data_IF_882020488335
#
_entry.id   IF_882020488335
#
_cell.length_a   1.000
_cell.length_b   1.000
_cell.length_c   1.000
_cell.angle_alpha   90.00
_cell.angle_beta   90.00
_cell.angle_gamma   90.00
#
_symmetry.space_group_name_H-M   'P 1'
#
loop_
_entity.id
_entity.type
_entity.pdbx_description
1 polymer ?
#
# COMPACT_ATOMS: atom_id res chain seq x y z
N UNK A 1 44.32 -17.58 74.72
CA UNK A 1 43.27 -16.50 74.55
C UNK A 1 43.42 -16.21 72.89
N UNK A 2 42.72 -16.02 72.33
CA UNK A 2 41.83 -16.68 71.03
C UNK A 2 42.31 -15.79 69.97
N UNK A 3 43.21 -16.30 68.69
CA UNK A 3 42.50 -15.84 67.84
C UNK A 3 43.13 -17.32 66.61
N UNK A 4 41.76 -17.15 65.34
CA UNK A 4 41.72 -18.52 65.04
C UNK A 4 42.61 -18.23 63.34
N UNK A 5 42.98 -19.00 62.69
CA UNK A 5 43.13 -19.30 61.35
C UNK A 5 41.59 -19.38 60.84
N UNK A 6 41.31 -18.75 59.72
CA UNK A 6 40.10 -18.52 58.84
C UNK A 6 40.76 -18.03 57.58
N UNK A 7 41.07 -19.29 56.76
CA UNK A 7 41.20 -19.18 55.05
C UNK A 7 40.23 -19.93 54.49
N UNK A 8 39.00 -18.98 53.55
CA UNK A 8 38.30 -19.50 53.22
C UNK A 8 37.50 -18.18 51.69
N UNK A 9 38.16 -18.77 50.55
CA UNK A 9 36.90 -18.22 49.40
C UNK A 9 36.62 -17.00 49.10
N UNK A 10 37.70 -15.88 48.24
CA UNK A 10 37.04 -15.12 48.58
C UNK A 10 36.20 -15.25 46.57
N UNK A 11 35.26 -14.96 46.39
CA UNK A 11 33.99 -15.40 45.63
C UNK A 11 34.57 -14.41 44.45
N UNK A 12 34.94 -14.86 43.23
CA UNK A 12 34.77 -13.91 42.02
C UNK A 12 33.54 -14.12 41.36
N UNK A 13 32.97 -12.70 41.88
CA UNK A 13 32.22 -12.12 41.59
C UNK A 13 32.56 -11.82 40.22
N UNK A 14 32.36 -12.60 38.71
CA UNK A 14 31.85 -12.15 37.70
C UNK A 14 30.91 -10.99 37.31
N UNK A 15 31.24 -9.82 37.25
CA UNK A 15 30.20 -9.08 37.44
C UNK A 15 29.79 -8.68 35.38
N UNK A 16 29.20 -9.80 35.65
CA UNK A 16 28.40 -9.61 34.29
C UNK A 16 27.49 -8.69 34.23
N UNK A 17 27.86 -7.91 33.22
CA UNK A 17 27.83 -6.50 33.17
C UNK A 17 26.62 -6.99 31.33
N UNK A 18 25.54 -7.29 31.80
CA UNK A 18 24.57 -7.07 30.61
C UNK A 18 24.61 -6.12 30.06
N UNK A 19 25.10 -6.46 28.73
CA UNK A 19 25.09 -5.26 27.69
C UNK A 19 23.31 -5.54 27.28
N UNK A 20 22.84 -4.66 27.68
CA UNK A 20 21.15 -4.31 27.10
C UNK A 20 21.85 -3.48 26.62
N UNK A 21 21.81 -4.16 24.97
CA UNK A 21 22.07 -3.90 23.94
C UNK A 21 20.02 -3.26 23.30
N UNK A 22 19.84 -2.16 23.92
CA UNK A 22 18.68 -1.21 23.85
C UNK A 22 18.90 -0.77 22.03
N UNK A 23 18.06 -1.81 21.39
CA UNK A 23 17.33 -1.69 19.89
C UNK A 23 16.96 -0.70 19.63
N UNK A 24 17.52 0.63 19.97
CA UNK A 24 16.70 1.83 18.97
C UNK A 24 16.18 1.80 17.69
N UNK A 25 14.60 1.19 18.14
CA UNK A 25 13.87 1.33 17.02
C UNK A 25 14.51 2.96 16.67
N UNK A 26 15.40 2.74 15.48
CA UNK A 26 14.91 4.33 14.65
C UNK A 26 13.20 4.97 14.60
N UNK A 27 13.21 5.73 15.35
CA UNK A 27 11.96 6.46 15.37
C UNK A 27 12.06 7.17 13.55
N UNK A 28 11.12 7.06 12.51
CA UNK A 28 11.51 7.66 11.48
C UNK A 28 10.88 8.83 11.95
N UNK A 29 11.81 10.01 11.53
CA UNK A 29 11.17 11.24 11.72
C UNK A 29 9.96 11.54 11.27
N UNK A 30 8.68 11.79 11.70
CA UNK A 30 7.55 12.58 11.42
C UNK A 30 7.79 13.85 10.48
N UNK A 31 7.50 13.79 9.74
CA UNK A 31 7.40 15.03 8.87
C UNK A 31 6.38 16.34 9.40
N UNK A 32 6.76 17.81 9.08
CA UNK A 32 6.10 18.62 9.92
C UNK A 32 4.68 18.81 9.69
N UNK A 33 3.95 18.24 8.33
CA UNK A 33 3.16 17.81 8.54
C UNK A 33 1.96 16.89 9.17
N UNK A 34 2.78 16.00 9.69
CA UNK A 34 2.30 14.77 10.52
C UNK A 34 2.43 15.08 12.09
N UNK A 35 3.55 16.06 12.17
CA UNK A 35 3.37 16.59 13.53
C UNK A 35 3.12 17.71 13.56
N UNK A 36 2.27 18.42 12.92
CA UNK A 36 1.67 19.83 13.43
C UNK A 36 -0.05 18.51 13.12
N UNK A 37 -0.18 18.46 11.87
CA UNK A 37 -1.58 17.68 11.54
C UNK A 37 -2.49 16.72 12.75
N UNK A 38 -1.33 15.83 13.24
CA UNK A 38 -1.51 14.99 13.75
C UNK A 38 -2.05 15.58 15.70
N UNK A 39 -1.63 16.61 15.43
CA UNK A 39 -2.03 17.12 17.09
C UNK A 39 -3.55 18.38 16.69
N UNK A 40 -3.86 18.25 15.33
CA UNK A 40 -5.19 19.24 15.31
C UNK A 40 -6.68 17.91 15.60
N UNK A 41 -7.43 18.85 15.69
CA UNK A 41 -8.70 18.02 15.75
C UNK A 41 -9.52 17.98 14.40
N UNK A 42 -11.06 17.23 14.29
CA UNK A 42 -11.59 17.38 13.24
C UNK A 42 -11.01 17.04 11.40
N UNK A 43 -11.39 17.49 10.72
CA UNK A 43 -11.36 17.41 9.32
C UNK A 43 -9.41 17.83 8.92
N UNK A 44 -9.11 18.60 9.81
CA UNK A 44 -7.54 19.02 9.77
C UNK A 44 -6.48 17.74 10.55
N UNK A 45 -6.97 16.95 11.14
CA UNK A 45 -6.26 15.78 12.48
C UNK A 45 -6.99 14.40 11.61
N UNK A 46 -7.42 14.32 11.35
CA UNK A 46 -8.38 12.67 11.15
C UNK A 46 -7.73 12.26 9.95
N UNK A 47 -7.09 12.65 8.72
CA UNK A 47 -6.19 12.51 7.70
C UNK A 47 -5.01 11.55 8.44
N UNK A 48 -4.24 12.04 9.41
CA UNK A 48 -3.33 11.77 9.88
C UNK A 48 -3.78 10.46 10.48
N UNK A 49 -4.75 10.13 11.57
CA UNK A 49 -4.97 8.89 11.73
C UNK A 49 -5.80 7.97 10.65
N UNK A 50 -5.95 8.20 9.74
CA UNK A 50 -6.65 7.28 8.44
C UNK A 50 -5.12 7.12 7.84
N UNK A 51 -4.21 7.89 7.58
CA UNK A 51 -2.96 7.40 7.08
C UNK A 51 -1.95 6.69 7.51
N UNK A 52 -2.11 6.62 8.64
CA UNK A 52 -1.10 5.72 9.47
C UNK A 52 -1.70 4.51 9.29
N UNK A 53 -3.37 4.35 8.84
CA UNK A 53 -3.41 2.55 8.61
C UNK A 53 -3.40 2.49 6.90
N UNK A 54 -3.19 2.87 6.32
CA UNK A 54 -2.90 2.82 4.69
C UNK A 54 -1.66 2.43 4.16
N UNK A 55 -1.83 1.46 3.35
CA UNK A 55 -0.48 0.68 2.65
C UNK A 55 0.34 1.49 2.64
N UNK A 56 0.27 3.27 1.89
CA UNK A 56 1.29 4.34 2.00
C UNK A 56 1.45 4.54 2.54
N UNK A 57 1.47 4.71 4.17
CA UNK A 57 2.43 4.92 5.04
C UNK A 57 2.99 3.66 5.46
N UNK A 58 2.80 2.39 5.40
CA UNK A 58 3.34 1.13 5.30
C UNK A 58 4.45 0.57 4.15
N UNK A 59 4.32 2.04 3.51
CA UNK A 59 5.75 2.20 2.35
C UNK A 59 6.44 3.33 2.38
N UNK A 60 5.96 3.91 3.27
CA UNK A 60 6.95 5.39 3.39
C UNK A 60 6.62 6.47 2.67
N UNK A 61 5.28 6.45 2.18
CA UNK A 61 4.92 7.65 1.24
C UNK A 61 4.16 8.43 2.15
N UNK A 62 4.55 9.58 2.63
CA UNK A 62 4.14 10.73 3.16
C UNK A 62 2.89 11.64 2.80
N UNK A 63 2.62 12.63 3.55
CA UNK A 63 1.27 13.91 2.51
C UNK A 63 1.50 14.78 1.73
N UNK A 64 3.09 14.74 2.06
CA UNK A 64 4.00 15.80 0.37
C UNK A 64 4.17 15.11 -0.47
N UNK A 65 4.41 13.80 -0.53
CA UNK A 65 4.55 12.82 -1.90
C UNK A 65 3.02 13.09 -2.76
N UNK A 66 2.25 13.14 -1.88
CA UNK A 66 0.50 13.14 -2.61
C UNK A 66 0.59 14.97 -2.37
N UNK A 67 -0.18 15.40 -1.68
CA UNK A 67 -0.42 16.94 -1.30
C UNK A 67 0.81 18.20 -1.57
N UNK A 68 2.34 17.81 -2.28
CA UNK A 68 3.04 18.51 -2.28
C UNK A 68 3.71 19.31 -0.67
N UNK A 69 4.22 19.96 -1.01
CA UNK A 69 4.59 21.23 0.00
C UNK A 69 6.23 20.98 0.31
N UNK A 70 6.62 21.11 1.58
CA UNK A 70 7.93 21.32 2.21
C UNK A 70 7.79 20.45 3.80
N UNK A 71 7.90 19.25 3.80
CA UNK A 71 7.70 17.81 4.60
C UNK A 71 8.81 18.74 6.22
N UNK A 72 9.42 19.52 5.92
CA UNK A 72 10.69 20.13 6.66
C UNK A 72 10.47 21.67 7.06
N UNK A 73 10.10 21.95 6.86
CA UNK A 73 9.65 23.41 7.09
C UNK A 73 7.95 24.06 7.51
N UNK A 74 8.07 24.35 8.64
CA UNK A 74 7.08 24.23 9.15
C UNK A 74 6.00 25.69 8.89
N UNK A 75 6.85 27.12 8.46
CA UNK A 75 6.07 28.01 8.29
C UNK A 75 5.72 27.99 6.21
N UNK A 76 6.67 27.39 5.35
CA UNK A 76 6.54 27.36 4.36
C UNK A 76 5.65 26.18 3.95
N UNK A 77 5.30 24.85 4.36
CA UNK A 77 4.85 23.56 4.39
C UNK A 77 3.98 23.66 3.42
N UNK A 78 3.04 24.25 3.15
CA UNK A 78 1.56 23.93 2.59
C UNK A 78 1.68 25.27 1.58
N UNK A 79 2.61 25.92 1.41
CA UNK A 79 2.73 26.81 0.74
C UNK A 79 2.91 26.59 -0.67
N UNK A 80 2.00 27.73 -1.54
CA UNK A 80 1.87 27.54 -3.03
C UNK A 80 3.33 27.27 -3.79
N UNK A 81 4.12 28.61 -3.38
CA UNK A 81 5.55 28.73 -3.59
C UNK A 81 6.33 27.00 -3.28
N UNK A 82 6.11 26.49 -2.60
CA UNK A 82 6.60 25.18 -1.98
C UNK A 82 6.05 23.72 -3.11
N UNK A 83 5.06 24.00 -3.71
CA UNK A 83 4.72 23.07 -4.72
C UNK A 83 3.24 22.40 -4.04
N UNK A 84 2.75 22.83 -2.39
CA UNK A 84 1.46 22.68 -2.22
C UNK A 84 0.16 22.75 -2.94
N UNK A 85 0.12 21.52 -3.19
CA UNK A 85 -1.60 21.62 -4.06
C UNK A 85 -2.75 21.50 -3.04
N UNK A 86 -2.80 21.04 -2.05
CA UNK A 86 -3.83 20.74 -0.81
C UNK A 86 -5.02 20.00 -1.58
N UNK A 87 -6.05 20.14 -1.56
CA UNK A 87 -7.31 18.63 -2.02
C UNK A 87 -7.50 18.87 -3.09
N UNK A 88 -6.92 17.48 -3.67
CA UNK A 88 -7.47 17.88 -5.25
C UNK A 88 -8.90 17.92 -5.54
N UNK A 89 -9.43 19.11 -7.07
CA UNK A 89 -10.53 18.47 -7.11
C UNK A 89 -10.81 17.58 -7.62
N UNK A 90 -12.37 17.25 -7.92
CA UNK A 90 -13.18 15.50 -8.35
C UNK A 90 -12.31 15.18 -9.67
N UNK A 91 -12.25 15.88 -10.70
CA UNK A 91 -11.44 15.81 -11.88
C UNK A 91 -10.02 15.52 -11.94
N UNK A 92 -9.38 16.16 -11.16
CA UNK A 92 -8.08 15.91 -10.92
C UNK A 92 -7.68 14.67 -9.79
N UNK A 93 -8.63 14.07 -9.24
CA UNK A 93 -7.72 12.74 -8.54
C UNK A 93 -7.14 11.24 -9.43
N UNK A 94 -7.82 11.27 -10.32
CA UNK A 94 -7.15 10.41 -11.11
C UNK A 94 -5.30 10.80 -11.30
N UNK A 95 -5.50 11.92 -11.90
CA UNK A 95 -3.95 12.67 -12.14
C UNK A 95 -3.24 12.38 -11.02
N UNK A 96 -3.62 12.81 -9.65
CA UNK A 96 -2.90 12.76 -7.93
C UNK A 96 -2.63 11.14 -8.01
N UNK A 97 -3.20 10.31 -8.46
CA UNK A 97 -2.94 8.46 -7.91
C UNK A 97 -1.74 8.41 -9.23
N UNK A 98 -2.20 8.74 -10.33
CA UNK A 98 -1.26 8.46 -11.29
C UNK A 98 0.15 9.11 -11.49
N UNK A 99 0.14 10.02 -10.77
CA UNK A 99 2.09 10.26 -10.68
C UNK A 99 2.66 8.78 -10.13
N UNK A 100 2.38 8.18 -9.27
CA UNK A 100 2.56 6.77 -9.33
C UNK A 100 2.37 5.64 -9.71
N UNK A 101 0.89 5.77 -9.81
CA UNK A 101 0.27 4.80 -10.12
C UNK A 101 0.00 4.60 -12.21
N UNK A 102 1.40 5.11 -12.71
CA UNK A 102 0.93 5.66 -14.22
C UNK A 102 0.49 4.48 -15.22
N UNK A 103 1.05 3.25 -15.32
CA UNK A 103 -0.03 2.04 -15.78
C UNK A 103 -1.58 1.99 -15.25
N UNK A 104 -2.27 2.02 -14.51
CA UNK A 104 -3.30 2.53 -13.90
C UNK A 104 -3.99 3.54 -14.36
N UNK A 105 -3.14 4.73 -14.30
CA UNK A 105 -3.99 5.85 -14.56
C UNK A 105 -4.51 5.92 -16.34
N UNK A 106 -2.98 5.21 -17.53
CA UNK A 106 -3.55 5.23 -18.87
C UNK A 106 -4.83 3.94 -18.91
N UNK A 107 -4.86 2.98 -18.11
CA UNK A 107 -6.05 2.23 -17.99
C UNK A 107 -7.28 2.58 -18.22
N UNK A 108 -7.35 3.12 -16.86
CA UNK A 108 -8.84 4.52 -16.47
C UNK A 108 -8.61 5.20 -17.20
N UNK A 109 -7.85 6.30 -17.72
CA UNK A 109 -8.48 7.11 -18.69
C UNK A 109 -9.13 6.75 -19.87
N UNK A 110 -8.83 5.51 -20.51
CA UNK A 110 -9.07 4.88 -21.58
C UNK A 110 -10.69 4.30 -21.37
N UNK A 111 -10.86 3.94 -20.06
CA UNK A 111 -12.36 3.21 -19.53
C UNK A 111 -13.76 4.26 -19.86
N UNK A 112 -14.40 3.46 -19.56
CA UNK A 112 -15.80 4.33 -19.50
C UNK A 112 -15.71 5.13 -18.67
N UNK A 113 -15.27 5.24 -17.30
CA UNK A 113 -15.30 5.90 -15.59
C UNK A 113 -14.67 6.78 -16.30
N UNK A 114 -12.94 6.65 -16.91
CA UNK A 114 -12.53 8.09 -17.15
C UNK A 114 -13.04 8.66 -18.29
N UNK A 115 -13.69 8.41 -19.71
CA UNK A 115 -14.09 9.14 -20.13
C UNK A 115 -15.37 10.02 -20.09
N UNK A 116 -15.88 9.56 -19.02
CA UNK A 116 -17.44 10.26 -18.32
C UNK A 116 -16.74 11.01 -16.88
N UNK A 117 -15.34 11.23 -16.64
CA UNK A 117 -14.99 12.15 -15.59
C UNK A 117 -15.76 13.19 -15.32
N UNK A 118 -15.56 14.28 -16.58
CA UNK A 118 -15.79 15.27 -15.76
C UNK A 118 -17.62 15.40 -16.59
N UNK A 119 -18.24 14.48 -16.46
CA UNK A 119 -19.68 13.92 -16.32
C UNK A 119 -20.16 13.12 -15.39
N UNK A 120 -19.36 13.22 -14.32
CA UNK A 120 -19.53 12.70 -12.77
C UNK A 120 -19.16 11.11 -12.63
N UNK A 121 -18.29 10.37 -14.12
CA UNK A 121 -18.21 9.02 -13.60
C UNK A 121 -17.04 8.85 -13.06
N UNK A 122 -17.10 7.45 -12.21
CA UNK A 122 -16.63 7.12 -11.06
C UNK A 122 -14.57 7.36 -10.87
N UNK A 123 -14.22 7.83 -10.17
CA UNK A 123 -13.01 8.31 -9.91
C UNK A 123 -12.54 7.12 -9.09
N UNK A 124 -11.05 7.41 -8.45
CA UNK A 124 -10.44 6.44 -7.62
C UNK A 124 -10.29 6.43 -6.73
N UNK A 125 -10.62 7.46 -5.46
CA UNK A 125 -11.25 7.32 -4.38
C UNK A 125 -12.35 6.76 -3.82
N UNK A 126 -13.46 6.77 -5.27
CA UNK A 126 -14.94 6.36 -5.08
C UNK A 126 -14.75 4.49 -4.70
N UNK A 127 -13.79 4.14 -5.22
CA UNK A 127 -13.56 2.64 -4.47
C UNK A 127 -12.65 2.29 -3.84
N UNK A 128 -11.48 3.22 -4.19
CA UNK A 128 -10.06 3.08 -3.32
C UNK A 128 -9.94 3.96 -1.78
N UNK A 129 -11.01 4.98 -1.79
CA UNK A 129 -10.47 5.34 -0.70
C UNK A 129 -9.29 6.72 -0.53
N UNK A 130 -9.08 7.58 0.60
CA UNK A 130 -8.40 8.67 0.48
C UNK A 130 -6.82 8.13 1.08
N UNK A 131 -7.17 8.87 2.28
CA UNK A 131 -6.03 8.82 3.25
C UNK A 131 -5.93 7.43 3.83
N UNK A 132 -7.08 6.97 3.93
CA UNK A 132 -7.21 5.14 5.14
C UNK A 132 -6.92 4.28 3.42
N UNK A 133 -6.56 4.73 2.27
CA UNK A 133 -6.12 4.22 1.38
C UNK A 133 -5.57 2.36 2.15
N UNK A 134 -6.10 1.34 1.78
CA UNK A 134 -6.05 0.19 1.89
C UNK A 134 -5.09 -0.80 0.69
N UNK A 135 -4.76 -2.07 0.97
CA UNK A 135 -3.73 -2.90 -0.13
C UNK A 135 -5.15 -2.86 -1.48
N UNK A 136 -5.56 -2.84 -2.41
CA UNK A 136 -6.47 -3.18 -3.34
C UNK A 136 -6.69 -4.49 -3.15
N UNK A 137 -7.90 -5.28 -3.38
CA UNK A 137 -8.58 -6.33 -3.24
C UNK A 137 -9.79 -6.65 -4.04
N UNK A 138 -10.40 -7.95 -3.99
CA UNK A 138 -11.47 -8.04 -5.03
C UNK A 138 -13.01 -7.48 -3.97
N UNK A 139 -12.53 -7.47 -3.17
CA UNK A 139 -13.90 -6.75 -1.92
C UNK A 139 -13.90 -5.22 -2.63
N UNK A 140 -13.65 -4.43 -2.94
CA UNK A 140 -13.49 -3.21 -3.51
C UNK A 140 -14.28 -3.47 -5.17
N UNK A 141 -14.78 -4.45 -5.30
CA UNK A 141 -15.97 -4.38 -6.45
C UNK A 141 -16.88 -5.55 -5.42
N UNK A 142 -17.95 -4.72 -5.30
CA UNK A 142 -19.25 -5.15 -4.64
C UNK A 142 -20.30 -4.46 -5.04
N UNK A 143 -21.46 -4.46 -4.68
CA UNK A 143 -22.53 -3.83 -5.75
C UNK A 143 -22.58 -2.60 -4.36
N UNK A 144 -22.06 -2.50 -3.38
CA UNK A 144 -22.61 -1.12 -2.22
C UNK A 144 -21.78 0.03 -3.22
N UNK A 145 -20.51 -0.42 -3.81
CA UNK A 145 -19.50 0.47 -4.89
C UNK A 145 -20.18 0.56 -6.22
N UNK A 146 -20.54 -0.40 -7.04
CA UNK A 146 -20.61 -0.14 -8.32
C UNK A 146 -22.31 0.04 -8.64
N UNK A 147 -23.38 -0.16 -7.63
CA UNK A 147 -24.51 0.35 -8.08
C UNK A 147 -24.96 1.23 -7.44
N UNK A 148 -24.56 2.22 -7.32
CA UNK A 148 -24.18 3.74 -6.55
C UNK A 148 -24.71 4.32 -8.29
N UNK A 149 -24.51 3.93 -9.09
CA UNK A 149 -24.59 4.57 -10.70
C UNK A 149 -25.34 3.85 -11.64
N UNK A 150 -24.55 2.57 -11.62
CA UNK A 150 -25.45 1.90 -12.61
C UNK A 150 -25.75 0.36 -12.33
N UNK A 151 -26.50 -0.96 -13.03
CA UNK A 151 -26.10 -2.10 -12.43
C UNK A 151 -24.71 -2.71 -12.11
N UNK A 152 -24.72 -3.56 -11.49
CA UNK A 152 -23.73 -4.12 -10.43
C UNK A 152 -23.35 -5.63 -11.51
N UNK A 153 -24.10 -5.63 -12.33
CA UNK A 153 -23.98 -7.43 -13.19
C UNK A 153 -22.59 -7.24 -13.97
N UNK A 154 -22.61 -6.33 -14.79
CA UNK A 154 -20.87 -6.34 -15.51
C UNK A 154 -19.77 -6.05 -14.55
N UNK A 155 -19.75 -5.52 -13.61
CA UNK A 155 -18.62 -5.89 -12.27
C UNK A 155 -18.55 -7.21 -11.46
N UNK A 156 -19.46 -7.74 -11.13
CA UNK A 156 -19.76 -9.50 -11.17
C UNK A 156 -19.21 -9.70 -11.71
N UNK A 157 -19.21 -9.90 -13.13
CA UNK A 157 -19.22 -10.92 -14.66
C UNK A 157 -17.52 -10.76 -14.41
N UNK A 158 -17.11 -9.55 -14.09
CA UNK A 158 -15.51 -8.96 -13.94
C UNK A 158 -15.06 -9.60 -12.82
N UNK A 159 -15.48 -9.42 -11.71
CA UNK A 159 -15.08 -9.96 -10.55
C UNK A 159 -14.70 -11.35 -10.00
N UNK A 160 -16.10 -12.24 -11.14
CA UNK A 160 -15.17 -13.70 -11.01
C UNK A 160 -14.63 -14.24 -11.66
N UNK A 161 -14.36 -13.21 -12.84
CA UNK A 161 -12.94 -14.15 -14.05
C UNK A 161 -11.58 -13.59 -13.15
N UNK A 162 -12.07 -12.77 -12.21
CA UNK A 162 -10.43 -11.75 -11.18
C UNK A 162 -10.39 -12.96 -10.46
N UNK A 163 -11.14 -13.24 -9.75
CA UNK A 163 -11.48 -14.37 -8.20
C UNK A 163 -10.30 -15.01 -8.66
N UNK A 164 -11.01 -16.52 -9.91
CA UNK A 164 -9.95 -17.56 -9.84
C UNK A 164 -8.76 -17.55 -10.32
N UNK A 165 -8.48 -16.68 -11.40
CA UNK A 165 -7.17 -15.98 -11.44
C UNK A 165 -6.03 -15.79 -10.55
N UNK A 166 -7.00 -15.00 -9.08
CA UNK A 166 -6.08 -14.77 -8.47
C UNK A 166 -5.88 -15.88 -6.94
N UNK A 167 -6.93 -16.76 -7.13
CA UNK A 167 -6.47 -18.18 -6.42
C UNK A 167 -5.16 -18.59 -6.46
N UNK A 168 -5.37 -18.90 -8.29
CA UNK A 168 -4.16 -19.43 -8.80
C UNK A 168 -2.48 -18.65 -8.32
N UNK A 169 -2.80 -17.37 -8.25
CA UNK A 169 -1.65 -16.44 -8.32
C UNK A 169 -1.05 -16.81 -6.43
N UNK A 170 -2.62 -16.86 -5.76
CA UNK A 170 -1.96 -16.64 -4.29
C UNK A 170 -1.54 -18.60 -3.94
N UNK A 171 -1.97 -19.16 -4.80
CA UNK A 171 -1.28 -20.42 -4.84
C UNK A 171 0.32 -21.06 -5.18
N UNK A 172 0.09 -19.59 -6.17
CA UNK A 172 1.53 -19.96 -6.71
C UNK A 172 2.47 -19.12 -5.83
N UNK A 173 2.19 -18.38 -4.84
CA UNK A 173 2.96 -17.74 -3.65
C UNK A 173 3.12 -18.08 -2.31
N UNK A 174 2.05 -18.96 -1.85
CA UNK A 174 2.14 -19.99 -1.16
C UNK A 174 3.05 -21.08 -0.85
N UNK A 175 3.26 -21.46 -2.36
CA UNK A 175 4.63 -22.31 -2.81
C UNK A 175 5.65 -22.02 -2.57
N UNK A 176 6.04 -20.63 -3.95
CA UNK A 176 7.47 -19.91 -3.31
C UNK A 176 7.91 -19.46 -1.85
N UNK A 177 6.40 -19.28 -1.06
CA UNK A 177 6.82 -19.11 -0.04
C UNK A 177 7.56 -20.67 0.93
N UNK A 178 6.45 -21.64 0.66
CA UNK A 178 6.91 -23.08 1.25
C UNK A 178 8.24 -23.38 0.85
N UNK A 179 9.03 -23.44 -0.19
CA UNK A 179 10.18 -23.61 -1.36
C UNK A 179 11.29 -22.82 -0.43
N UNK A 180 11.08 -21.79 -0.57
CA UNK A 180 12.25 -20.52 0.33
C UNK A 180 12.21 -20.80 1.47
N UNK A 181 11.20 -21.33 2.50
CA UNK A 181 11.53 -21.74 3.86
C UNK A 181 12.11 -22.91 3.93
N UNK A 182 12.03 -24.00 2.75
CA UNK A 182 13.53 -25.07 2.49
C UNK A 182 14.23 -25.00 1.96
N UNK A 183 14.76 -23.71 2.16
CA UNK A 183 16.13 -23.21 1.74
C UNK A 183 16.58 -22.97 -0.41
N UNK A 184 15.59 -23.17 -1.00
CA UNK A 184 15.69 -22.92 -2.44
C UNK A 184 15.45 -21.54 -2.51
N UNK A 185 16.17 -21.21 -3.68
CA UNK A 185 16.73 -19.85 -4.21
C UNK A 185 15.24 -19.59 -5.04
N UNK A 186 14.39 -18.65 -4.61
CA UNK A 186 12.89 -18.45 -5.07
C UNK A 186 13.08 -16.77 -5.58
N UNK A 187 13.57 -15.96 -4.93
CA UNK A 187 14.01 -14.31 -5.25
C UNK A 187 13.27 -14.52 -6.99
N UNK A 188 14.00 -14.56 -7.90
CA UNK A 188 13.74 -14.47 -9.21
C UNK A 188 12.16 -14.89 -9.59
N UNK A 189 11.50 -15.78 -8.75
CA UNK A 189 9.85 -16.24 -9.40
C UNK A 189 9.15 -15.51 -8.82
N UNK A 190 9.43 -15.17 -7.43
CA UNK A 190 8.70 -14.22 -6.56
C UNK A 190 8.54 -12.88 -7.40
N UNK A 191 9.52 -12.51 -7.43
CA UNK A 191 9.29 -11.07 -8.79
C UNK A 191 8.92 -11.31 -9.96
N UNK A 192 9.20 -12.13 -10.66
CA UNK A 192 7.99 -12.46 -11.74
C UNK A 192 6.67 -12.89 -11.52
N UNK A 193 6.31 -13.33 -10.30
CA UNK A 193 4.92 -13.70 -9.86
C UNK A 193 4.39 -12.34 -9.52
N UNK A 194 5.21 -11.19 -8.74
CA UNK A 194 4.87 -10.13 -8.47
C UNK A 194 4.67 -9.12 -9.70
N UNK A 195 5.05 -9.57 -10.81
CA UNK A 195 4.87 -8.48 -12.36
C UNK A 195 3.68 -8.91 -12.96
N UNK A 196 3.70 -10.56 -12.83
CA UNK A 196 2.67 -10.85 -12.86
C UNK A 196 0.98 -10.78 -12.65
N UNK A 197 1.29 -10.34 -11.20
CA UNK A 197 -0.12 -9.81 -10.23
C UNK A 197 -0.41 -8.53 -10.57
N UNK A 198 0.71 -8.01 -10.45
CA UNK A 198 0.24 -6.72 -11.05
C UNK A 198 -0.19 -5.77 -12.40
N UNK A 199 0.27 -6.33 -13.14
CA UNK A 199 -0.18 -6.88 -14.91
C UNK A 199 -1.70 -7.29 -14.67
N UNK A 200 -2.04 -8.13 -13.85
CA UNK A 200 -3.02 -8.52 -14.05
C UNK A 200 -4.36 -7.51 -12.95
N UNK A 201 -4.18 -7.38 -11.80
CA UNK A 201 -4.85 -6.18 -11.35
C UNK A 201 -4.59 -5.22 -11.92
N UNK A 202 -4.07 -4.57 -12.73
CA UNK A 202 -4.22 -3.59 -13.77
C UNK A 202 -5.40 -3.49 -14.48
N UNK A 203 -5.34 -4.62 -15.43
CA UNK A 203 -6.07 -4.58 -16.38
C UNK A 203 -7.83 -4.42 -15.78
N UNK A 204 -8.32 -4.33 -14.50
CA UNK A 204 -9.50 -4.36 -13.68
C UNK A 204 -10.18 -2.58 -14.42
N UNK A 205 -8.99 -1.52 -14.48
CA UNK A 205 -9.49 -0.65 -14.42
C UNK A 205 -9.86 0.18 -16.38
N UNK A 206 -9.54 -1.22 -16.84
CA UNK A 206 -10.47 -0.50 -18.44
C UNK A 206 -11.90 -1.00 -18.34
N UNK A 207 -12.46 -1.36 -17.40
CA UNK A 207 -13.58 -2.06 -16.99
C UNK A 207 -14.20 -2.68 -18.14
N UNK A 208 -13.52 -3.72 -19.03
CA UNK A 208 -13.59 -4.81 -20.30
C UNK A 208 -14.09 -5.81 -19.79
N UNK A 209 -14.37 -6.34 -19.69
CA UNK A 209 -14.10 -7.62 -19.64
C UNK A 209 -13.41 -8.19 -20.42
N UNK A 210 -13.39 -8.38 -21.64
CA UNK A 210 -12.79 -9.29 -22.83
C UNK A 210 -11.29 -9.01 -22.17
N UNK A 211 -10.71 -7.71 -22.20
CA UNK A 211 -9.36 -7.13 -21.49
C UNK A 211 -8.69 -7.72 -20.68
N UNK A 212 -9.83 -8.32 -19.55
CA UNK A 212 -9.50 -8.81 -18.02
C UNK A 212 -9.53 -10.61 -18.58
N UNK A 213 -10.09 -11.13 -19.48
CA UNK A 213 -10.18 -12.19 -20.04
C UNK A 213 -8.56 -12.33 -20.90
N UNK A 214 -7.96 -12.06 -21.80
CA UNK A 214 -6.99 -11.73 -22.79
C UNK A 214 -5.81 -11.51 -21.42
N UNK A 215 -5.88 -10.97 -20.58
CA UNK A 215 -4.87 -10.73 -19.96
C UNK A 215 -4.75 -11.94 -18.77
N UNK A 216 -5.96 -12.18 -18.10
CA UNK A 216 -5.89 -13.76 -17.56
C UNK A 216 -5.21 -15.04 -18.60
N UNK A 217 -5.48 -15.22 -19.37
CA UNK A 217 -5.19 -15.89 -20.47
C UNK A 217 -3.47 -15.74 -20.25
N UNK A 218 -3.09 -14.70 -20.87
CA UNK A 218 -1.65 -14.15 -20.46
C UNK A 218 -0.27 -14.82 -19.20
N UNK A 219 -1.45 -14.52 -18.24
CA UNK A 219 -1.26 -14.71 -16.75
C UNK A 219 -1.35 -16.01 -16.47
N UNK A 220 -2.09 -17.01 -16.69
CA UNK A 220 -1.74 -18.30 -16.95
C UNK A 220 -0.70 -19.23 -17.43
N UNK A 221 -0.66 -18.66 -18.54
CA UNK A 221 0.71 -18.91 -19.52
C UNK A 221 1.84 -18.53 -18.68
N UNK A 222 1.53 -17.51 -17.94
CA UNK A 222 3.00 -17.01 -17.02
C UNK A 222 3.13 -17.44 -16.10
N UNK A 223 2.04 -18.22 -15.42
CA UNK A 223 2.43 -19.28 -14.16
C UNK A 223 2.64 -20.52 -14.22
N UNK A 224 2.59 -20.80 -15.79
CA UNK A 224 2.84 -22.43 -16.02
C UNK A 224 4.25 -22.57 -16.73
N UNK A 225 5.11 -21.38 -16.73
CA UNK A 225 6.43 -20.86 -16.96
C UNK A 225 7.18 -20.91 -15.84
N UNK A 226 7.03 -20.72 -14.71
CA UNK A 226 7.38 -20.35 -13.54
C UNK A 226 7.94 -21.77 -12.89
#
# INVERSE_FOLDING_TARGET
MIRQTILCCGFLVVLACGLLVSQAVAQQDETVCIQCHGGLSDALGAPVGEWRESIHAGNGISCHDCHGGDPTDYAMAMSSERGFIGAPEYTEVPDFCGRCHVGVLEDYSKSAHGQALHQGGAQCVMCHGNHEVQQANLDLINPESCARCHDYERADKIKAILADTDGQIIAMDAELTRLGKLGMEVDAFEGQLFDLRNRFHRAFHTVKEARVREQTGEVLAGLEAL
#
